data_IF_158520793273
#
_entry.id   IF_158520793273
#
_cell.length_a   1.000
_cell.length_b   1.000
_cell.length_c   1.000
_cell.angle_alpha   90.00
_cell.angle_beta   90.00
_cell.angle_gamma   90.00
#
_symmetry.space_group_name_H-M   'P 1'
#
loop_
_entity.id
_entity.type
_entity.pdbx_description
1 polymer ?
#
# COMPACT_ATOMS: atom_id res chain seq x y z
N UNK A 1 -3.97 9.84 16.62
CA UNK A 1 -3.33 9.49 15.79
C UNK A 1 -3.82 9.90 14.66
N UNK A 2 -2.89 8.93 13.19
CA UNK A 2 -3.48 9.51 12.16
C UNK A 2 -4.01 8.61 11.32
N UNK A 3 -5.52 8.69 11.04
CA UNK A 3 -6.27 7.44 10.40
C UNK A 3 -5.47 7.11 9.29
N UNK A 4 -5.45 5.40 9.26
CA UNK A 4 -4.69 4.83 8.29
C UNK A 4 -5.12 3.08 7.54
N UNK A 5 -4.58 3.32 6.74
CA UNK A 5 -4.74 1.59 5.79
C UNK A 5 -3.19 0.81 6.69
N UNK A 6 -3.59 0.15 7.32
CA UNK A 6 -2.58 -0.89 8.11
C UNK A 6 -2.33 -2.18 7.19
N UNK A 7 -1.06 -2.33 6.34
CA UNK A 7 -1.13 -3.75 6.30
C UNK A 7 -0.28 -4.68 6.95
N UNK A 8 -0.33 -5.90 7.28
CA UNK A 8 0.37 -6.70 8.32
C UNK A 8 1.31 -7.66 7.11
N UNK A 9 2.37 -7.75 7.46
CA UNK A 9 3.27 -8.37 6.01
C UNK A 9 4.17 -9.49 7.24
N UNK A 10 4.81 -10.60 7.32
CA UNK A 10 5.88 -11.37 7.54
C UNK A 10 6.38 -11.83 6.46
N UNK A 11 8.15 -11.30 6.71
CA UNK A 11 9.25 -11.45 5.48
C UNK A 11 10.33 -12.14 6.03
N UNK A 12 10.69 -13.44 5.56
CA UNK A 12 12.31 -14.08 5.71
C UNK A 12 13.50 -12.84 5.89
N UNK A 13 13.48 -12.28 5.26
CA UNK A 13 14.39 -11.08 5.00
C UNK A 13 14.08 -9.46 5.42
N UNK A 14 14.79 -9.00 5.91
CA UNK A 14 14.64 -7.35 5.43
C UNK A 14 14.30 -6.52 4.00
N UNK A 15 13.22 -5.70 4.41
CA UNK A 15 12.96 -5.36 3.16
C UNK A 15 13.32 -3.95 2.72
N UNK A 16 13.29 -3.56 1.39
CA UNK A 16 14.17 -2.48 1.67
C UNK A 16 12.56 -1.86 0.70
N UNK A 17 12.62 -0.33 0.82
CA UNK A 17 11.55 0.36 0.52
C UNK A 17 11.07 0.42 -1.34
N UNK A 18 12.37 0.84 -1.90
CA UNK A 18 11.51 0.25 -3.38
C UNK A 18 10.98 -0.90 -3.66
N UNK A 19 11.57 -2.29 -2.73
CA UNK A 19 10.40 -3.28 -2.93
C UNK A 19 9.39 -3.86 -2.72
N UNK A 20 8.98 -2.62 -1.70
CA UNK A 20 7.55 -2.75 -1.29
C UNK A 20 6.54 -1.55 -1.71
N UNK A 21 7.08 -1.06 -2.75
CA UNK A 21 6.16 0.00 -4.03
C UNK A 21 5.18 -0.92 -4.52
N UNK A 22 4.87 -2.15 -4.71
CA UNK A 22 3.11 -3.14 -4.92
C UNK A 22 2.70 -2.74 -3.63
N UNK A 23 3.34 -2.79 -2.87
CA UNK A 23 2.73 -3.21 -1.07
C UNK A 23 1.82 -1.66 -1.24
N UNK A 24 2.55 -0.77 -1.36
CA UNK A 24 2.48 0.61 -1.09
C UNK A 24 0.69 1.06 -2.26
N UNK A 25 1.21 0.86 -3.48
CA UNK A 25 -0.02 0.56 -4.43
C UNK A 25 -1.34 -0.53 -4.30
N UNK A 26 -1.32 -1.41 -3.03
CA UNK A 26 -2.35 -2.25 -2.59
C UNK A 26 -3.13 -1.31 -1.42
N UNK A 27 -1.99 -0.40 -0.92
CA UNK A 27 -2.63 0.42 0.42
C UNK A 27 -3.37 1.43 -0.01
N UNK A 28 -2.75 1.94 -1.05
CA UNK A 28 -3.34 3.23 -1.77
C UNK A 28 -4.66 2.90 -2.21
N UNK A 29 -5.16 1.86 -3.22
CA UNK A 29 -6.17 0.83 -3.79
C UNK A 29 -7.33 0.54 -2.44
N UNK A 30 -6.80 0.25 -1.48
CA UNK A 30 -7.93 -0.06 -0.26
C UNK A 30 -8.01 1.41 0.19
N UNK A 31 -7.50 2.24 0.38
CA UNK A 31 -8.05 4.11 0.90
C UNK A 31 -8.72 4.31 -0.15
N UNK A 32 -8.80 4.50 -1.61
CA UNK A 32 -9.85 4.86 -2.37
C UNK A 32 -10.85 3.85 -2.35
N UNK A 33 -10.42 2.52 -2.49
CA UNK A 33 -12.28 1.57 -2.23
C UNK A 33 -13.04 1.70 -1.15
N UNK A 34 -11.94 2.12 -0.02
CA UNK A 34 -12.87 2.64 1.36
C UNK A 34 -13.37 3.58 1.57
N UNK A 35 -12.60 4.79 0.78
CA UNK A 35 -13.90 6.04 0.61
C UNK A 35 -14.97 6.21 -0.24
N UNK A 36 -14.88 5.32 -1.31
CA UNK A 36 -15.99 5.08 -1.98
C UNK A 36 -17.36 4.30 -1.69
N UNK A 37 -16.77 3.59 -0.33
CA UNK A 37 -17.71 2.91 0.30
C UNK A 37 -18.27 3.25 1.45
N UNK A 38 -17.75 4.39 2.06
CA UNK A 38 -17.78 4.73 3.47
C UNK A 38 -18.17 6.39 2.89
N UNK A 39 -17.45 7.11 2.26
CA UNK A 39 -16.95 8.93 1.80
C UNK A 39 -15.84 9.00 3.21
N UNK A 40 -15.47 8.13 3.72
CA UNK A 40 -13.90 8.36 4.59
C UNK A 40 -12.53 8.22 3.81
N UNK A 41 -11.77 9.56 3.72
CA UNK A 41 -11.15 9.55 3.35
C UNK A 41 -9.52 9.58 4.00
N UNK A 42 -8.69 8.66 3.89
CA UNK A 42 -7.80 7.95 4.28
C UNK A 42 -6.65 8.76 3.45
N UNK A 43 -5.56 9.21 4.35
CA UNK A 43 -4.23 9.80 3.67
C UNK A 43 -3.27 8.86 3.59
N UNK A 44 -3.21 7.91 4.42
CA UNK A 44 -1.93 7.39 5.15
C UNK A 44 -1.98 5.50 5.12
N UNK A 45 -1.30 5.31 4.32
CA UNK A 45 -0.86 3.82 3.96
C UNK A 45 0.67 2.98 5.19
N UNK A 46 0.35 2.44 6.08
CA UNK A 46 1.24 1.65 6.92
C UNK A 46 1.52 0.44 6.52
N UNK A 47 2.60 0.41 5.89
CA UNK A 47 3.23 -1.50 5.83
C UNK A 47 4.22 -1.70 6.98
N UNK A 48 3.73 -2.60 7.82
CA UNK A 48 4.42 -3.18 9.03
C UNK A 48 5.21 -4.38 8.84
N UNK A 49 6.25 -4.23 8.47
CA UNK A 49 7.11 -5.49 8.58
C UNK A 49 7.70 -6.24 9.32
N UNK A 50 7.12 -7.55 9.96
CA UNK A 50 8.28 -8.50 11.24
C UNK A 50 9.04 -9.19 10.08
N UNK A 51 10.05 -9.50 10.82
CA UNK A 51 11.14 -10.89 10.39
C UNK A 51 11.45 -11.80 11.84
N UNK A 52 11.38 -12.63 10.78
CA UNK A 52 11.83 -13.67 12.27
C UNK A 52 12.74 -13.52 13.31
N UNK A 53 13.54 -12.70 12.52
CA UNK A 53 15.22 -12.25 13.35
C UNK A 53 14.59 -10.93 14.70
N UNK A 54 13.22 -10.92 14.72
CA UNK A 54 13.01 -10.16 15.77
C UNK A 54 13.03 -8.37 15.01
N UNK A 55 13.36 -8.26 13.57
CA UNK A 55 13.42 -7.12 13.21
C UNK A 55 12.17 -6.99 12.86
N UNK A 56 11.37 -5.69 13.25
CA UNK A 56 10.31 -4.75 13.02
C UNK A 56 10.32 -3.65 12.05
N UNK A 57 10.04 -3.46 10.74
CA UNK A 57 10.07 -2.82 9.95
C UNK A 57 8.51 -1.87 9.45
N UNK A 58 8.72 -0.49 9.61
CA UNK A 58 7.37 0.38 9.28
C UNK A 58 7.80 1.10 8.65
N UNK A 59 6.85 0.83 7.17
CA UNK A 59 7.05 2.17 6.24
C UNK A 59 5.57 2.82 6.29
N UNK A 60 5.88 4.39 6.13
CA UNK A 60 4.26 4.85 5.96
C UNK A 60 4.59 6.18 5.03
N UNK A 61 3.47 6.00 4.24
CA UNK A 61 3.42 6.15 3.26
C UNK A 61 2.22 7.10 2.86
N UNK A 62 1.96 8.33 1.80
CA UNK A 62 0.83 8.95 1.56
C UNK A 62 0.49 7.92 0.50
N UNK A 63 -1.01 8.19 0.20
CA UNK A 63 -1.35 7.38 -0.97
C UNK A 63 -1.74 8.05 -1.68
N UNK A 64 -1.66 9.58 -2.20
CA UNK A 64 -1.49 10.41 -3.14
C UNK A 64 -0.54 9.86 -3.85
N UNK A 65 0.72 9.64 -3.12
CA UNK A 65 1.71 9.10 -4.17
C UNK A 65 2.46 8.40 -4.68
N UNK A 66 0.96 7.26 -4.76
CA UNK A 66 1.05 6.17 -5.59
C UNK A 66 -0.67 6.08 -6.26
N UNK A 67 -1.27 7.17 -6.61
CA UNK A 67 -2.51 7.15 -6.95
C UNK A 67 -2.58 6.91 -8.57
N UNK A 68 -1.18 7.87 -9.09
CA UNK A 68 -1.06 7.59 -10.50
C UNK A 68 -0.35 5.97 -10.86
N UNK A 69 0.59 5.60 -10.15
CA UNK A 69 1.20 4.15 -10.20
C UNK A 69 0.20 3.11 -9.79
N UNK A 70 -1.01 3.34 -9.39
CA UNK A 70 -2.62 2.27 -9.04
C UNK A 70 -3.25 2.61 -10.14
N UNK A 71 -3.38 4.41 -11.19
CA UNK A 71 -3.97 4.09 -12.57
C UNK A 71 -3.77 3.77 -13.35
N UNK A 72 -1.65 3.10 -13.86
CA UNK A 72 -1.16 2.84 -14.75
C UNK A 72 -1.31 1.09 -14.23
N UNK A 73 -1.38 0.82 -13.56
CA UNK A 73 -1.50 -0.71 -13.09
C UNK A 73 -2.76 -1.11 -13.54
N UNK A 74 -4.05 -0.50 -13.28
CA UNK A 74 -5.43 -0.44 -13.89
C UNK A 74 -5.72 -0.87 -15.26
N UNK A 75 -4.85 0.51 -15.72
CA UNK A 75 -4.64 0.54 -17.49
C UNK A 75 -3.94 -1.19 -18.34
N UNK A 76 -2.52 -0.90 -17.34
CA UNK A 76 -2.12 -1.99 -18.21
C UNK A 76 -2.86 -3.60 -18.10
N UNK A 77 -3.52 -3.72 -16.89
CA UNK A 77 -4.74 -5.18 -16.67
C UNK A 77 -5.70 -4.58 -17.59
N UNK A 78 -5.88 -3.99 -17.74
CA UNK A 78 -7.26 -3.92 -18.74
C UNK A 78 -6.77 -3.84 -20.03
N UNK A 79 -5.78 -3.41 -20.43
CA UNK A 79 -4.94 -3.33 -21.80
C UNK A 79 -5.17 -4.54 -22.55
N UNK A 80 -4.42 -5.88 -21.51
CA UNK A 80 -4.27 -6.65 -21.71
C UNK A 80 -5.36 -7.75 -22.17
N UNK A 81 -6.46 -7.22 -21.52
CA UNK A 81 -8.08 -7.98 -21.62
C UNK A 81 -8.45 -7.72 -22.84
N UNK A 82 -7.70 -6.82 -24.05
CA UNK A 82 -8.61 -6.34 -24.96
C UNK A 82 -7.64 -7.42 -26.55
#
# INVERSE_FOLDING_TARGET
GELSIIDYKTKRSNQKEEWMTDHFIQGTAYSEMFKELTGIEIKQVVILVSSEKNSRMEFLKKTEDYKDLLTQRLNQYYDVLE
#
